data_IF_454286272175
#
_entry.id   IF_454286272175
#
_cell.length_a   1.000
_cell.length_b   1.000
_cell.length_c   1.000
_cell.angle_alpha   90.00
_cell.angle_beta   90.00
_cell.angle_gamma   90.00
#
_symmetry.space_group_name_H-M   'P 1'
#
loop_
_entity.id
_entity.type
_entity.pdbx_description
1 polymer ?
#
# COMPACT_ATOMS: atom_id res chain seq x y z
N UNK A 1 0.45 14.65 16.07
CA UNK A 1 0.88 13.32 15.82
C UNK A 1 0.94 12.38 16.38
N UNK A 2 1.23 10.99 15.89
CA UNK A 2 0.74 9.63 16.35
C UNK A 2 -0.52 9.51 15.27
N UNK A 3 -0.54 9.63 14.18
CA UNK A 3 -0.98 9.21 12.88
C UNK A 3 -0.17 8.05 12.25
N UNK A 4 -1.13 7.10 12.51
CA UNK A 4 -0.48 5.65 11.81
C UNK A 4 -1.26 6.15 10.10
N UNK A 5 -0.03 5.90 9.50
CA UNK A 5 -0.17 5.26 8.53
C UNK A 5 0.89 4.17 7.38
N UNK A 6 0.11 3.49 7.21
CA UNK A 6 0.59 2.24 7.04
C UNK A 6 0.09 1.43 5.46
N UNK A 7 1.27 1.30 4.35
CA UNK A 7 0.59 0.90 3.22
C UNK A 7 1.74 -0.38 2.96
N UNK A 8 0.50 -1.50 2.53
CA UNK A 8 1.63 -2.47 1.93
C UNK A 8 0.86 -3.30 0.58
N UNK A 9 1.83 -3.47 -0.21
CA UNK A 9 1.46 -3.74 -1.59
C UNK A 9 2.10 -5.14 -2.09
N UNK A 10 1.37 -5.79 -2.22
CA UNK A 10 1.05 -7.45 -2.95
C UNK A 10 1.02 -7.41 -3.99
N UNK A 11 2.05 -8.17 -4.64
CA UNK A 11 1.72 -9.12 -5.88
C UNK A 11 0.80 -10.18 -5.39
N UNK A 12 0.45 -11.24 -6.94
CA UNK A 12 -0.52 -11.74 -6.93
C UNK A 12 -0.60 -13.22 -6.37
N UNK A 13 1.02 -13.13 -5.88
CA UNK A 13 1.46 -14.32 -5.21
C UNK A 13 1.24 -13.73 -3.70
N UNK A 14 0.98 -12.65 -3.12
CA UNK A 14 0.78 -12.47 -1.81
C UNK A 14 2.17 -12.32 -1.89
N UNK A 15 3.34 -11.92 -1.97
CA UNK A 15 4.36 -11.33 -1.49
C UNK A 15 4.24 -9.77 -2.16
N UNK A 16 5.24 -9.38 -0.42
CA UNK A 16 5.45 -7.89 -0.74
C UNK A 16 6.21 -7.50 -1.23
N UNK A 17 5.40 -6.53 -2.04
CA UNK A 17 6.45 -5.52 -2.77
C UNK A 17 6.65 -3.92 -3.08
N UNK A 18 5.98 -3.89 -1.47
CA UNK A 18 6.57 -1.95 -1.37
C UNK A 18 5.63 -2.25 -0.39
N UNK A 19 6.41 -1.15 0.79
CA UNK A 19 5.85 -0.88 2.68
C UNK A 19 5.72 0.31 1.90
N UNK A 20 5.67 1.23 3.38
CA UNK A 20 5.57 2.62 3.33
C UNK A 20 4.59 3.03 4.74
N UNK A 21 5.27 3.82 5.73
CA UNK A 21 4.86 4.19 6.63
C UNK A 21 4.54 5.73 6.40
N UNK A 22 5.34 6.30 5.63
CA UNK A 22 5.14 8.19 5.24
C UNK A 22 3.88 8.20 4.46
N UNK A 23 3.10 8.92 4.32
CA UNK A 23 1.87 9.06 3.80
C UNK A 23 2.06 10.01 2.17
N UNK A 24 3.77 11.16 2.57
CA UNK A 24 4.03 11.45 1.02
C UNK A 24 4.58 10.72 0.35
N UNK A 25 5.01 9.40 0.41
CA UNK A 25 5.47 7.83 -0.11
C UNK A 25 4.63 7.42 -1.17
N UNK A 26 4.29 7.96 -2.69
CA UNK A 26 3.85 6.89 -3.53
C UNK A 26 4.81 5.71 -3.50
N UNK A 27 3.92 5.05 -4.21
CA UNK A 27 4.41 4.24 -4.85
C UNK A 27 4.76 3.79 -6.31
N UNK A 28 6.09 4.20 -6.70
CA UNK A 28 6.44 3.88 -8.21
C UNK A 28 7.16 2.78 -8.36
N UNK A 29 6.45 1.72 -9.10
CA UNK A 29 6.53 0.44 -9.60
C UNK A 29 8.20 0.75 -10.89
N UNK A 30 9.38 0.13 -10.35
CA UNK A 30 10.39 -0.13 -10.74
C UNK A 30 10.13 -0.64 -12.06
N UNK A 31 10.82 -0.48 -13.03
CA UNK A 31 11.04 -1.28 -14.41
C UNK A 31 10.87 -3.15 -14.43
N UNK A 32 11.74 -3.14 -12.91
CA UNK A 32 11.54 -4.64 -12.67
C UNK A 32 10.00 -5.16 -12.21
N UNK A 33 9.24 -4.72 -12.18
CA UNK A 33 7.89 -4.79 -10.77
C UNK A 33 7.28 -4.96 -12.71
N UNK A 34 6.34 -6.40 -12.84
CA UNK A 34 5.81 -7.13 -14.19
C UNK A 34 4.50 -6.23 -14.29
N UNK A 35 3.97 -5.96 -15.23
CA UNK A 35 2.24 -5.68 -15.35
C UNK A 35 1.80 -6.57 -14.78
N UNK A 36 0.65 -5.37 -13.99
CA UNK A 36 -0.40 -6.45 -13.91
C UNK A 36 -1.15 -6.00 -12.39
N UNK A 37 -1.95 -7.32 -12.27
CA UNK A 37 -2.83 -6.29 -10.66
C UNK A 37 -2.32 -6.77 -9.22
N UNK A 38 -1.97 -5.82 -8.68
CA UNK A 38 -1.36 -6.01 -6.94
C UNK A 38 -2.35 -5.44 -6.37
N UNK A 39 -2.60 -5.69 -4.99
CA UNK A 39 -3.13 -5.92 -4.09
C UNK A 39 -2.69 -4.98 -2.72
N UNK A 40 -3.02 -3.91 -2.59
CA UNK A 40 -3.06 -3.14 -1.38
C UNK A 40 -3.77 -2.94 0.21
N UNK A 41 -2.92 -3.01 1.07
CA UNK A 41 -3.93 -2.86 2.37
C UNK A 41 -3.36 -1.59 2.98
N UNK A 42 -4.04 -0.19 3.17
CA UNK A 42 -3.92 0.78 3.74
C UNK A 42 -4.34 0.83 5.26
N UNK A 43 -3.28 1.05 6.11
CA UNK A 43 -4.52 1.21 7.86
C UNK A 43 -4.15 2.58 8.39
N UNK A 44 -5.08 3.44 8.85
CA UNK A 44 -4.58 4.54 9.46
C UNK A 44 -5.55 4.77 10.65
N UNK A 45 -4.89 5.78 11.45
CA UNK A 45 -5.30 5.77 13.06
C UNK A 45 -5.76 7.30 12.60
N UNK A 46 -6.98 7.49 13.08
CA UNK A 46 -7.76 8.86 13.12
C UNK A 46 -7.41 9.13 14.67
N UNK A 47 -7.34 10.50 14.72
CA UNK A 47 -7.84 10.86 15.90
C UNK A 47 -8.11 10.68 17.51
N UNK A 48 -9.15 9.69 17.15
CA UNK A 48 -9.83 9.00 18.11
C UNK A 48 -9.20 7.60 18.56
N UNK A 49 -8.53 7.48 18.25
CA UNK A 49 -7.67 6.14 18.02
C UNK A 49 -8.01 4.86 17.79
N UNK A 50 -9.29 5.35 16.56
CA UNK A 50 -9.49 4.02 15.95
C UNK A 50 -9.11 3.75 14.96
N UNK A 51 -8.96 2.81 14.13
CA UNK A 51 -7.96 1.91 13.23
C UNK A 51 -8.93 1.45 12.02
N UNK A 52 -8.28 1.89 10.90
CA UNK A 52 -9.49 1.76 9.90
C UNK A 52 -8.70 1.20 9.04
N UNK A 53 -8.82 -0.11 8.08
CA UNK A 53 -8.19 -1.03 7.46
C UNK A 53 -8.89 -0.54 5.79
N UNK A 54 -8.20 -0.36 4.63
CA UNK A 54 -8.35 -0.46 3.20
C UNK A 54 -7.73 -1.26 2.78
N UNK A 55 -8.57 -1.75 1.67
CA UNK A 55 -8.11 -2.79 0.97
C UNK A 55 -8.71 -2.68 -0.61
N UNK A 56 -7.74 -3.19 -1.76
CA UNK A 56 -7.97 -2.90 -3.24
C UNK A 56 -7.53 -3.43 -3.98
N UNK A 57 -7.45 -3.24 -5.24
CA UNK A 57 -6.07 -3.28 -5.83
C UNK A 57 -5.86 -2.47 -6.88
N UNK A 58 -4.42 -2.07 -7.22
CA UNK A 58 -4.10 -1.26 -8.69
C UNK A 58 -3.48 -2.12 -9.21
N UNK A 59 -3.73 -1.79 -10.49
CA UNK A 59 -3.16 -2.26 -12.03
C UNK A 59 -1.56 -0.94 -12.16
N UNK A 60 -0.63 -2.05 -12.69
CA UNK A 60 0.36 -1.76 -13.38
C UNK A 60 0.50 -1.88 -14.74
N UNK A 61 0.38 -0.90 -15.32
CA UNK A 61 0.27 -0.77 -16.82
C UNK A 61 1.62 -0.08 -17.49
N UNK A 62 2.10 -0.36 -18.47
CA UNK A 62 3.76 -0.51 -18.78
C UNK A 62 3.19 -0.12 -20.19
#
# INVERSE_FOLDING_TARGET
>A
MGDLYELHIFDRHGLLVFSSKNRNEGWRPSSNIPQGTYAYSLRLRFNNNMIKTFTGTVTVIK
#
